data_IF_965480419904
#
_entry.id   IF_965480419904
#
_cell.length_a   1.000
_cell.length_b   1.000
_cell.length_c   1.000
_cell.angle_alpha   90.00
_cell.angle_beta   90.00
_cell.angle_gamma   90.00
#
_symmetry.space_group_name_H-M   'P 1'
#
loop_
_entity.id
_entity.type
_entity.pdbx_description
1 polymer ?
#
# COMPACT_ATOMS: atom_id res chain seq x y z
N UNK A 1 -17.66 10.45 -7.21
CA UNK A 1 -18.13 8.86 -7.58
C UNK A 1 -18.11 9.03 -8.76
N UNK A 2 -18.93 9.64 -9.83
CA UNK A 2 -18.93 9.02 -11.06
C UNK A 2 -17.66 9.61 -11.84
N UNK A 3 -16.76 10.15 -11.75
CA UNK A 3 -15.21 10.73 -11.89
C UNK A 3 -14.40 9.75 -12.11
N UNK A 4 -14.14 9.15 -10.95
CA UNK A 4 -12.99 8.23 -10.71
C UNK A 4 -13.11 7.09 -11.28
N UNK A 5 -14.97 6.43 -11.99
CA UNK A 5 -14.60 5.49 -13.05
C UNK A 5 -14.54 5.69 -14.38
N UNK A 6 -14.78 6.81 -14.76
CA UNK A 6 -14.41 7.71 -16.29
C UNK A 6 -13.13 7.46 -16.17
N UNK A 7 -12.11 7.97 -15.37
CA UNK A 7 -10.84 8.00 -15.18
C UNK A 7 -10.00 6.58 -15.71
N UNK A 8 -10.11 5.53 -14.67
CA UNK A 8 -10.22 4.36 -14.92
C UNK A 8 -10.62 3.83 -16.07
N UNK A 9 -11.79 3.91 -16.83
CA UNK A 9 -12.31 3.71 -18.25
C UNK A 9 -11.11 3.79 -19.58
N UNK A 10 -10.97 5.41 -19.63
CA UNK A 10 -9.92 6.23 -19.98
C UNK A 10 -8.75 5.37 -20.53
N UNK A 11 -8.00 5.12 -18.87
CA UNK A 11 -6.83 4.73 -19.12
C UNK A 11 -6.96 3.08 -19.60
N UNK A 12 -7.83 2.45 -19.04
CA UNK A 12 -7.61 0.68 -19.39
C UNK A 12 -7.88 1.14 -21.20
N UNK A 13 -8.82 1.70 -21.68
CA UNK A 13 -9.01 2.26 -23.09
C UNK A 13 -7.38 2.51 -23.90
N UNK A 14 -6.72 3.23 -22.99
CA UNK A 14 -5.44 3.79 -23.62
C UNK A 14 -4.12 2.21 -22.96
N UNK A 15 -4.99 1.64 -23.08
CA UNK A 15 -3.91 0.22 -22.32
C UNK A 15 -2.44 0.92 -21.62
N UNK A 16 -2.87 1.66 -20.49
CA UNK A 16 -1.81 2.24 -19.38
C UNK A 16 -2.51 1.25 -18.11
N UNK A 17 -3.40 0.52 -18.28
CA UNK A 17 -4.08 -0.10 -16.84
C UNK A 17 -4.47 -1.44 -17.96
N UNK A 18 -4.01 -2.79 -17.56
CA UNK A 18 -4.69 -4.17 -17.31
C UNK A 18 -6.01 -4.52 -17.29
N UNK A 19 -6.67 -5.27 -17.81
CA UNK A 19 -7.89 -5.48 -17.50
C UNK A 19 -8.43 -5.95 -15.17
N UNK A 20 -7.32 -5.90 -14.47
CA UNK A 20 -7.22 -5.90 -12.95
C UNK A 20 -6.73 -4.30 -12.53
N UNK A 21 -7.04 -3.28 -13.42
CA UNK A 21 -6.90 -2.19 -13.03
C UNK A 21 -5.00 -1.63 -12.52
N UNK A 22 -4.34 -2.72 -13.17
CA UNK A 22 -3.00 -2.64 -12.84
C UNK A 22 -2.13 -1.59 -13.46
N UNK A 23 -0.96 -0.75 -13.70
CA UNK A 23 -0.53 0.13 -14.70
C UNK A 23 0.32 -1.15 -15.38
N UNK A 24 0.28 -1.10 -16.64
CA UNK A 24 1.21 -1.21 -17.78
C UNK A 24 2.33 -0.29 -18.32
N UNK A 25 3.50 -0.73 -17.47
CA UNK A 25 4.67 0.42 -18.10
C UNK A 25 5.48 -0.35 -17.97
N UNK A 26 6.84 0.10 -18.26
CA UNK A 26 7.86 -0.01 -18.13
C UNK A 26 8.33 0.05 -16.52
N UNK A 27 7.68 0.75 -15.56
CA UNK A 27 7.88 -0.02 -14.55
C UNK A 27 7.04 -1.27 -13.73
N UNK A 28 6.45 -2.25 -14.38
CA UNK A 28 5.90 -3.02 -14.12
C UNK A 28 6.85 -4.68 -14.25
N UNK A 29 7.79 -4.13 -15.34
CA UNK A 29 9.01 -5.16 -14.89
C UNK A 29 10.29 -5.22 -13.46
N UNK A 30 9.69 -3.92 -13.45
CA UNK A 30 10.47 -4.01 -12.06
C UNK A 30 10.27 -4.31 -11.28
N UNK A 31 8.12 -4.87 -10.73
CA UNK A 31 7.67 -5.80 -10.42
C UNK A 31 8.09 -7.13 -10.16
N UNK A 32 8.23 -7.87 -11.33
CA UNK A 32 8.82 -9.23 -11.70
C UNK A 32 10.58 -9.43 -11.49
N UNK A 33 11.40 -8.63 -11.33
CA UNK A 33 12.60 -8.63 -11.45
C UNK A 33 13.20 -8.65 -10.15
N UNK A 34 12.48 -8.32 -8.70
CA UNK A 34 12.39 -8.26 -8.05
C UNK A 34 12.39 -8.99 -6.98
N UNK A 35 11.59 -10.28 -7.46
CA UNK A 35 11.44 -11.87 -6.99
C UNK A 35 12.71 -12.93 -7.00
N UNK A 36 13.88 -12.24 -7.67
CA UNK A 36 15.21 -13.77 -8.38
C UNK A 36 16.07 -13.11 -7.17
N UNK A 37 16.29 -12.67 -6.19
CA UNK A 37 17.16 -12.93 -4.99
C UNK A 37 17.41 -13.90 -4.13
N UNK A 38 17.82 -15.05 -4.31
CA UNK A 38 17.33 -16.19 -3.46
C UNK A 38 18.66 -15.56 -2.09
N UNK A 39 18.16 -16.17 -0.69
CA UNK A 39 18.63 -15.52 0.41
C UNK A 39 20.23 -16.19 1.06
N UNK A 40 20.88 -15.17 0.65
CA UNK A 40 22.19 -15.23 1.56
C UNK A 40 22.38 -14.17 2.57
N UNK A 41 22.19 -14.62 3.79
CA UNK A 41 23.06 -14.01 4.93
C UNK A 41 24.39 -13.85 4.83
N UNK A 42 24.19 -12.39 4.44
CA UNK A 42 25.25 -11.38 4.44
C UNK A 42 26.23 -11.35 5.93
N UNK A 43 26.97 -11.84 6.01
CA UNK A 43 27.40 -11.66 7.14
C UNK A 43 28.54 -10.18 7.19
N UNK A 44 28.06 -9.12 8.11
CA UNK A 44 28.77 -8.03 7.92
C UNK A 44 28.08 -6.97 7.01
N UNK A 45 26.63 -7.54 6.60
CA UNK A 45 26.16 -6.10 5.92
C UNK A 45 25.67 -5.15 7.64
N UNK A 46 25.93 -4.24 7.59
CA UNK A 46 25.88 -2.91 8.22
C UNK A 46 23.96 -2.26 7.47
N UNK A 47 23.47 -2.59 6.54
CA UNK A 47 22.28 -2.42 6.16
C UNK A 47 21.06 -3.26 7.07
N UNK A 48 20.28 -2.38 7.28
CA UNK A 48 18.95 -2.97 8.24
C UNK A 48 17.73 -3.24 7.11
N UNK A 49 17.61 -4.45 7.57
CA UNK A 49 16.41 -5.17 7.02
C UNK A 49 15.13 -4.23 6.30
N UNK A 50 14.99 -3.89 5.25
CA UNK A 50 14.14 -3.27 4.59
C UNK A 50 14.30 -1.88 3.91
N UNK A 51 15.50 -1.92 3.86
CA UNK A 51 16.36 -0.72 3.68
C UNK A 51 16.47 -0.61 2.29
N UNK A 52 16.64 0.72 1.48
CA UNK A 52 16.83 0.94 0.32
C UNK A 52 17.82 0.14 -0.53
N UNK A 53 18.59 -0.55 0.65
CA UNK A 53 20.23 -1.35 0.33
C UNK A 53 19.72 -2.74 1.18
N UNK A 54 18.60 -2.96 1.54
CA UNK A 54 18.79 -4.68 1.87
C UNK A 54 17.04 -4.70 2.10
N UNK A 55 16.78 -5.75 1.37
CA UNK A 55 15.57 -6.28 1.26
C UNK A 55 15.19 -6.49 2.70
N UNK A 56 13.41 -6.50 2.66
CA UNK A 56 12.96 -7.35 3.79
C UNK A 56 12.40 -8.58 3.29
N UNK A 57 12.97 -9.65 3.91
CA UNK A 57 12.64 -10.87 2.78
C UNK A 57 12.19 -11.66 4.09
N UNK A 58 10.48 -11.50 4.32
CA UNK A 58 9.29 -12.29 4.54
C UNK A 58 8.59 -12.56 3.84
N UNK A 59 7.95 -14.02 4.06
CA UNK A 59 6.92 -14.51 3.16
C UNK A 59 5.79 -13.27 3.33
N UNK A 60 5.35 -12.67 2.56
CA UNK A 60 4.15 -11.90 2.45
C UNK A 60 3.06 -12.19 2.57
N UNK A 61 2.62 -12.82 3.63
CA UNK A 61 1.11 -13.70 3.51
C UNK A 61 -0.14 -13.05 3.30
N UNK A 62 -0.94 -12.83 2.99
CA UNK A 62 -2.45 -12.23 2.97
C UNK A 62 -3.14 -13.23 4.09
N UNK A 63 -3.69 -12.02 4.52
CA UNK A 63 -5.06 -12.26 5.57
C UNK A 63 -5.46 -13.35 4.72
N UNK A 64 -6.11 -14.27 5.45
CA UNK A 64 -6.94 -15.72 5.31
C UNK A 64 -8.32 -14.68 5.13
N UNK A 65 -8.94 -13.96 5.70
CA UNK A 65 -10.12 -13.02 5.96
C UNK A 65 -10.04 -12.52 4.59
N UNK A 66 -9.09 -11.89 3.63
CA UNK A 66 -8.87 -11.38 2.10
C UNK A 66 -8.55 -12.38 1.15
N UNK A 67 -8.84 -13.73 1.52
CA UNK A 67 -8.72 -14.61 1.01
C UNK A 67 -9.58 -14.69 -0.39
N UNK A 68 -9.92 -15.52 -1.36
CA UNK A 68 -10.98 -14.30 -2.46
C UNK A 68 -11.68 -13.74 -2.48
N UNK A 69 -11.43 -12.11 -1.97
CA UNK A 69 -11.97 -11.23 -1.26
C UNK A 69 -12.34 -10.23 -2.54
N UNK A 70 -11.72 -10.01 -3.75
CA UNK A 70 -11.64 -9.99 -5.23
C UNK A 70 -13.03 -9.52 -5.94
N UNK A 71 -13.74 -8.21 -5.93
CA UNK A 71 -15.12 -7.98 -6.57
C UNK A 71 -14.74 -8.59 -8.20
N UNK A 72 -15.88 -8.83 -8.69
CA UNK A 72 -16.17 -9.45 -9.61
C UNK A 72 -17.60 -8.51 -10.59
N UNK A 73 -17.86 -8.00 -11.95
CA UNK A 73 -18.51 -7.96 -12.12
C UNK A 73 -20.15 -8.17 -12.48
N UNK A 74 -21.21 -7.18 -11.58
CA UNK A 74 -22.28 -7.86 -11.63
C UNK A 74 -22.95 -8.79 -10.53
N UNK A 75 -21.68 -8.64 -9.15
CA UNK A 75 -21.60 -9.11 -7.97
C UNK A 75 -22.07 -7.81 -6.62
N UNK A 76 -22.60 -8.61 -5.96
CA UNK A 76 -22.59 -7.16 -4.76
C UNK A 76 -21.51 -7.25 -3.92
N UNK A 77 -21.20 -6.11 -3.91
CA UNK A 77 -19.66 -6.00 -3.26
C UNK A 77 -19.57 -5.15 -1.90
N UNK A 78 -18.80 -4.66 -0.93
CA UNK A 78 -18.92 -4.11 0.25
C UNK A 78 -17.99 -3.28 0.00
N UNK A 79 -18.48 -1.69 0.36
CA UNK A 79 -17.31 -0.82 0.08
C UNK A 79 -16.60 -0.53 1.49
N UNK A 80 -15.23 -0.36 1.49
CA UNK A 80 -14.87 -0.15 3.22
C UNK A 80 -13.60 1.36 2.75
N UNK A 81 -13.79 2.16 3.82
CA UNK A 81 -12.91 3.27 3.83
C UNK A 81 -11.96 3.11 4.90
N UNK A 82 -10.22 3.86 4.60
CA UNK A 82 -9.67 3.69 5.80
C UNK A 82 -9.24 5.06 5.90
N UNK A 83 -9.90 5.45 7.65
CA UNK A 83 -9.85 6.45 8.32
C UNK A 83 -8.06 6.66 8.50
N UNK A 84 -7.66 7.17 8.79
CA UNK A 84 -6.00 7.66 8.61
C UNK A 84 -5.84 8.76 9.59
N UNK A 85 -5.68 8.83 10.81
CA UNK A 85 -5.13 9.99 11.63
C UNK A 85 -3.92 10.24 12.02
N UNK A 86 -3.46 11.29 12.06
CA UNK A 86 -2.06 11.89 12.69
C UNK A 86 -2.20 11.64 13.99
N UNK A 87 -2.38 11.19 14.91
CA UNK A 87 -2.15 10.98 16.35
C UNK A 87 -0.67 11.81 17.11
N UNK A 88 0.24 11.85 16.22
CA UNK A 88 1.72 12.31 16.74
C UNK A 88 2.41 13.17 15.47
N UNK A 89 2.41 13.59 15.45
CA UNK A 89 3.91 14.50 14.38
C UNK A 89 4.79 14.30 15.14
N UNK A 90 5.61 14.29 14.22
CA UNK A 90 7.27 13.77 14.50
C UNK A 90 7.86 15.11 14.31
N UNK A 91 8.64 15.82 15.42
CA UNK A 91 9.69 16.80 15.18
C UNK A 91 11.08 16.52 15.86
N UNK A 92 11.66 17.86 15.76
CA UNK A 92 12.92 17.74 16.00
C UNK A 92 13.90 16.80 15.34
N UNK A 93 15.12 16.26 15.74
CA UNK A 93 15.99 15.50 15.41
C UNK A 93 14.81 14.54 14.72
N UNK A 94 14.05 14.06 14.87
CA UNK A 94 13.03 12.88 14.06
C UNK A 94 12.68 13.62 13.18
N UNK A 95 12.47 14.81 12.82
CA UNK A 95 12.48 15.81 11.32
C UNK A 95 13.02 16.70 10.86
N UNK A 96 14.42 16.23 10.60
CA UNK A 96 15.59 16.80 10.00
C UNK A 96 15.31 17.66 8.76
N UNK A 97 14.58 17.54 8.03
CA UNK A 97 13.78 17.99 6.66
C UNK A 97 12.69 19.14 6.96
N UNK A 98 12.50 19.43 8.41
CA UNK A 98 11.21 20.46 9.02
C UNK A 98 9.86 19.90 7.83
N UNK A 99 9.80 19.34 7.50
CA UNK A 99 8.57 18.46 6.61
C UNK A 99 7.36 19.08 7.25
N UNK A 100 6.32 19.30 6.74
CA UNK A 100 5.10 19.73 7.03
C UNK A 100 4.09 18.32 7.33
N UNK A 101 3.64 17.86 8.40
CA UNK A 101 2.58 17.19 7.88
C UNK A 101 1.74 17.50 7.79
N UNK A 102 0.15 16.91 7.15
CA UNK A 102 -1.29 17.20 6.85
C UNK A 102 -1.75 15.73 7.63
N UNK A 103 -2.73 16.34 8.05
CA UNK A 103 -3.59 15.04 8.78
C UNK A 103 -4.40 14.32 7.44
N UNK A 104 -4.56 13.02 7.23
CA UNK A 104 -5.34 12.54 6.12
C UNK A 104 -6.84 13.03 6.69
N UNK A 105 -7.17 13.24 7.62
CA UNK A 105 -8.28 13.13 8.01
C UNK A 105 -9.45 14.77 7.56
N UNK A 106 -8.11 15.56 7.68
CA UNK A 106 -8.41 17.21 6.98
C UNK A 106 -8.58 16.90 5.32
N UNK A 107 -7.85 16.14 5.26
CA UNK A 107 -8.03 16.06 3.51
C UNK A 107 -9.23 15.15 2.99
N UNK A 108 -9.88 15.83 1.77
CA UNK A 108 -11.17 15.52 1.08
C UNK A 108 -11.40 13.97 0.28
N UNK A 109 -10.16 13.50 0.51
CA UNK A 109 -9.81 12.34 0.01
C UNK A 109 -9.27 11.54 0.80
N UNK A 110 -9.82 9.91 0.85
CA UNK A 110 -9.68 8.96 1.70
C UNK A 110 -9.23 7.50 1.05
N UNK A 111 -8.27 6.98 1.53
CA UNK A 111 -8.48 5.50 0.87
C UNK A 111 -9.52 4.36 1.08
N UNK A 112 -9.75 3.73 0.15
CA UNK A 112 -10.83 2.39 0.19
C UNK A 112 -11.19 1.45 -0.39
N UNK A 113 -11.69 0.29 -0.16
CA UNK A 113 -11.06 -0.71 -1.20
C UNK A 113 -12.71 -1.42 -1.17
N UNK A 114 -12.53 -2.23 -2.49
CA UNK A 114 -14.19 -3.00 -2.28
C UNK A 114 -13.56 -4.96 -2.04
N UNK A 115 -14.63 -5.13 -1.33
CA UNK A 115 -14.64 -6.74 -1.74
C UNK A 115 -16.22 -7.22 -1.50
N UNK A 116 -15.70 -8.42 -2.05
CA UNK A 116 -17.13 -9.20 -2.52
C UNK A 116 -17.30 -10.23 -1.04
N UNK A 117 -16.59 -10.36 -0.23
CA UNK A 117 -16.95 -10.38 1.20
C UNK A 117 -16.81 -9.69 2.22
N UNK A 118 -17.68 -10.11 3.39
CA UNK A 118 -17.77 -9.65 4.53
C UNK A 118 -16.45 -9.75 5.72
N UNK A 119 -15.68 -8.19 5.96
CA UNK A 119 -14.56 -8.57 6.47
C UNK A 119 -14.74 -8.53 7.77
N UNK A 120 -14.26 -9.52 8.79
CA UNK A 120 -14.24 -9.11 10.66
C UNK A 120 -13.74 -7.81 11.22
N UNK A 121 -14.71 -7.50 12.29
CA UNK A 121 -14.30 -6.32 12.60
C UNK A 121 -12.86 -6.55 13.31
N UNK A 122 -11.52 -5.57 12.57
CA UNK A 122 -10.61 -5.47 13.11
C UNK A 122 -10.13 -4.11 14.14
N UNK A 123 -9.36 -4.28 15.19
CA UNK A 123 -9.20 -3.27 15.91
C UNK A 123 -8.40 -2.33 15.31
N UNK A 124 -8.39 -1.10 15.68
CA UNK A 124 -7.51 0.03 14.62
C UNK A 124 -5.84 -0.51 15.48
N UNK A 125 -5.22 -0.43 14.67
CA UNK A 125 -3.42 -0.33 14.74
C UNK A 125 -3.49 1.08 14.91
N UNK A 126 -2.34 0.68 16.05
CA UNK A 126 -1.75 2.08 16.16
C UNK A 126 -0.58 2.16 15.84
N UNK A 127 -0.30 2.55 14.72
CA UNK A 127 1.42 2.46 13.66
C UNK A 127 2.02 3.72 13.92
N UNK A 128 2.88 3.79 14.98
CA UNK A 128 4.15 4.11 15.88
C UNK A 128 4.77 4.33 14.68
N UNK A 129 4.94 5.03 13.45
CA UNK A 129 6.44 4.83 12.64
C UNK A 129 7.53 5.84 13.40
N UNK A 130 8.13 5.17 13.43
CA UNK A 130 9.52 5.47 14.48
C UNK A 130 10.21 5.43 13.59
N UNK A 131 10.89 6.24 12.40
CA UNK A 131 11.75 5.90 12.18
C UNK A 131 12.90 6.78 12.77
N UNK A 132 13.05 5.39 13.67
CA UNK A 132 14.51 6.01 14.21
C UNK A 132 15.34 5.39 13.74
N UNK A 133 16.27 6.60 13.09
CA UNK A 133 17.87 6.61 12.44
C UNK A 133 18.69 6.78 13.33
N UNK A 134 19.88 5.87 12.99
CA UNK A 134 20.78 6.06 13.87
C UNK A 134 21.85 5.60 12.58
#
# INVERSE_FOLDING_TARGET
MFEEVKACRRLHQRKELNDNLLPVGKGTTALTVLDEDPDEFIPNMNYKVGSARRKQLYDKRMAKALHSSLPSAGEECYIYVMEVDLVQAVSGAANPRNRRFVNPLDTEFCFGFLSNTKIPKVCSIMENFNASFN
#
